data_IF_492829512719
#
_entry.id   IF_492829512719
#
_cell.length_a   1.000
_cell.length_b   1.000
_cell.length_c   1.000
_cell.angle_alpha   90.00
_cell.angle_beta   90.00
_cell.angle_gamma   90.00
#
_symmetry.space_group_name_H-M   'P 1'
#
loop_
_entity.id
_entity.type
_entity.pdbx_description
1 polymer ?
#
# COMPACT_ATOMS: atom_id res chain seq x y z
N UNK A 1 -13.21 -2.82 -5.29
CA UNK A 1 -13.46 -2.31 -6.69
C UNK A 1 -12.19 -2.69 -7.24
N UNK A 2 -12.76 -3.12 -8.73
CA UNK A 2 -11.75 -3.74 -9.94
C UNK A 2 -10.95 -3.15 -9.97
N UNK A 3 -8.72 -3.19 -9.99
CA UNK A 3 -8.52 -2.57 -10.41
C UNK A 3 -8.15 -1.77 -11.56
N UNK A 4 -8.82 -2.29 -12.85
CA UNK A 4 -9.00 -1.98 -13.87
C UNK A 4 -9.54 -0.91 -13.99
N UNK A 5 -10.82 -0.29 -13.36
CA UNK A 5 -11.72 0.71 -12.79
C UNK A 5 -10.83 1.78 -12.18
N UNK A 6 -10.10 1.31 -10.95
CA UNK A 6 -9.56 2.50 -10.48
C UNK A 6 -8.35 2.99 -11.14
N UNK A 7 -7.23 2.25 -12.00
CA UNK A 7 -6.48 2.71 -13.30
C UNK A 7 -7.10 3.96 -14.20
N UNK A 8 -8.47 3.32 -14.74
CA UNK A 8 -8.95 4.22 -15.83
C UNK A 8 -9.72 5.63 -15.26
N UNK A 9 -9.88 5.67 -13.99
CA UNK A 9 -10.34 6.57 -13.06
C UNK A 9 -9.47 7.35 -13.11
N UNK A 10 -8.05 7.21 -12.78
CA UNK A 10 -7.11 7.49 -12.58
C UNK A 10 -6.41 8.64 -13.66
N UNK A 11 -6.77 7.80 -14.68
CA UNK A 11 -6.28 8.34 -15.81
C UNK A 11 -7.56 9.44 -16.29
N UNK A 12 -8.38 9.30 -15.95
CA UNK A 12 -9.42 10.03 -16.28
C UNK A 12 -9.32 11.34 -15.21
N UNK A 13 -9.15 11.71 -13.99
CA UNK A 13 -8.59 12.79 -13.10
C UNK A 13 -7.07 13.25 -13.63
N UNK A 14 -6.67 12.27 -14.28
CA UNK A 14 -5.13 13.04 -15.01
C UNK A 14 -5.27 13.75 -16.34
N UNK A 15 -6.23 13.63 -17.17
CA UNK A 15 -6.39 13.83 -18.15
C UNK A 15 -7.41 15.28 -18.28
N UNK A 16 -8.16 15.44 -16.89
CA UNK A 16 -8.86 16.26 -16.68
C UNK A 16 -7.93 17.53 -16.19
N UNK A 17 -6.86 17.46 -15.50
CA UNK A 17 -5.79 18.15 -14.84
C UNK A 17 -4.46 18.73 -15.96
N UNK A 18 -3.90 17.83 -16.91
CA UNK A 18 -3.99 18.18 -18.14
C UNK A 18 -4.35 18.99 -18.78
N UNK A 19 -5.87 18.86 -19.01
CA UNK A 19 -6.83 19.73 -19.96
C UNK A 19 -6.53 21.10 -19.12
N UNK A 20 -6.89 21.54 -18.39
CA UNK A 20 -7.48 22.31 -17.30
C UNK A 20 -5.52 23.36 -17.16
N UNK A 21 -4.65 22.44 -16.90
CA UNK A 21 -3.74 23.17 -16.62
C UNK A 21 -2.67 24.06 -18.21
N UNK A 22 -2.64 22.83 -19.16
CA UNK A 22 -2.42 23.71 -20.05
C UNK A 22 -3.33 24.59 -20.82
N UNK A 23 -5.00 24.91 -21.11
CA UNK A 23 -5.54 25.62 -21.41
C UNK A 23 -5.32 26.94 -20.56
N UNK A 24 -5.10 27.02 -19.25
CA UNK A 24 -5.06 28.12 -18.40
C UNK A 24 -3.00 28.87 -18.95
N UNK A 25 -2.70 27.95 -19.13
CA UNK A 25 -1.40 28.40 -19.52
C UNK A 25 -0.76 29.05 -20.43
N UNK A 26 -1.45 28.32 -21.90
CA UNK A 26 -1.52 28.27 -23.33
C UNK A 26 -2.34 28.81 -24.09
N UNK A 27 -3.60 29.20 -23.56
CA UNK A 27 -4.48 29.93 -24.45
C UNK A 27 -4.58 31.17 -23.45
N UNK A 28 -4.24 32.13 -24.51
CA UNK A 28 -4.19 33.34 -24.02
C UNK A 28 -4.76 34.76 -25.57
N UNK A 29 -4.79 33.97 -26.27
CA UNK A 29 -5.72 35.23 -27.56
C UNK A 29 -6.81 34.33 -27.80
N UNK A 30 -8.57 35.16 -27.03
CA UNK A 30 -9.71 34.84 -28.06
C UNK A 30 -10.49 35.24 -28.64
N UNK A 31 -9.51 36.22 -29.28
CA UNK A 31 -10.02 36.99 -30.74
C UNK A 31 -11.06 36.06 -31.90
N UNK A 32 -10.23 34.56 -31.77
CA UNK A 32 -10.56 33.62 -33.14
C UNK A 32 -11.22 32.28 -31.97
N UNK A 33 -12.29 31.90 -32.45
CA UNK A 33 -12.42 29.79 -32.37
C UNK A 33 -11.68 29.36 -32.71
N UNK A 34 -10.51 29.61 -33.40
CA UNK A 34 -9.42 28.44 -33.58
C UNK A 34 -8.10 29.18 -32.88
N UNK A 35 -7.45 27.42 -32.34
CA UNK A 35 -6.19 27.55 -31.52
C UNK A 35 -5.12 28.31 -32.78
N UNK A 36 -4.08 29.43 -32.25
CA UNK A 36 -3.14 30.08 -32.83
C UNK A 36 -2.27 28.61 -33.39
N UNK A 37 -0.91 28.99 -34.20
CA UNK A 37 -0.05 28.36 -34.02
C UNK A 37 1.03 28.02 -32.72
N UNK A 38 0.83 28.92 -32.60
CA UNK A 38 1.66 30.01 -31.03
C UNK A 38 1.71 28.82 -29.57
N UNK A 39 -0.17 28.93 -29.80
CA UNK A 39 -0.76 28.37 -28.59
C UNK A 39 -0.98 26.46 -28.83
N UNK A 40 -1.12 26.26 -30.31
CA UNK A 40 -0.70 24.94 -30.65
C UNK A 40 0.30 24.40 -29.85
N UNK A 41 1.50 24.95 -30.01
CA UNK A 41 2.95 24.67 -30.19
C UNK A 41 3.31 24.78 -28.63
N UNK A 42 2.55 25.55 -27.78
CA UNK A 42 2.50 25.72 -26.48
C UNK A 42 2.14 24.68 -25.79
N UNK A 43 0.75 23.92 -26.28
CA UNK A 43 0.14 23.09 -25.27
C UNK A 43 0.91 21.71 -26.04
N UNK A 44 1.46 21.35 -26.78
CA UNK A 44 2.31 19.91 -27.00
C UNK A 44 3.83 19.95 -26.00
N UNK A 45 4.31 21.60 -26.19
CA UNK A 45 5.48 21.27 -25.04
C UNK A 45 4.81 21.13 -23.61
N UNK A 46 3.48 21.40 -23.43
CA UNK A 46 2.88 21.79 -21.92
C UNK A 46 2.70 19.92 -21.65
N UNK A 47 1.75 19.35 -22.84
CA UNK A 47 1.91 18.10 -22.34
C UNK A 47 2.86 17.61 -21.92
N UNK A 48 3.90 17.23 -23.08
CA UNK A 48 5.38 16.83 -22.72
C UNK A 48 6.19 16.93 -21.84
N UNK A 49 5.88 18.28 -21.21
CA UNK A 49 6.72 18.92 -19.76
C UNK A 49 5.69 18.20 -18.72
N UNK A 50 4.34 17.72 -18.15
CA UNK A 50 4.00 17.15 -17.48
C UNK A 50 3.95 15.87 -17.52
N UNK A 51 3.92 15.21 -18.61
CA UNK A 51 4.37 13.81 -18.47
C UNK A 51 5.68 13.31 -17.46
N UNK A 52 6.62 14.33 -18.76
CA UNK A 52 7.91 14.19 -17.46
C UNK A 52 7.94 14.42 -16.44
N UNK A 53 7.69 15.78 -16.05
CA UNK A 53 7.27 15.43 -14.86
C UNK A 53 6.80 14.71 -13.61
N UNK A 54 5.11 14.28 -14.40
CA UNK A 54 4.65 13.18 -13.58
C UNK A 54 5.52 12.05 -13.39
N UNK A 55 6.20 11.17 -14.70
CA UNK A 55 6.99 10.12 -14.15
C UNK A 55 8.04 10.36 -13.32
N UNK A 56 8.80 11.68 -13.43
CA UNK A 56 9.84 11.96 -12.25
C UNK A 56 9.29 11.92 -10.83
N UNK A 57 8.32 12.59 -10.59
CA UNK A 57 7.46 12.83 -9.44
C UNK A 57 7.34 10.98 -9.07
N UNK A 58 6.94 10.45 -10.00
CA UNK A 58 6.19 8.96 -9.65
C UNK A 58 7.65 7.80 -8.87
N UNK A 59 8.66 7.97 -9.50
CA UNK A 59 9.84 7.69 -9.67
C UNK A 59 10.54 8.09 -7.82
N UNK A 60 10.37 9.43 -7.93
CA UNK A 60 10.75 9.99 -6.57
C UNK A 60 10.12 9.75 -5.22
N UNK A 61 8.80 9.28 -5.50
CA UNK A 61 7.89 9.18 -4.76
C UNK A 61 7.84 7.50 -4.41
N UNK A 62 8.31 6.55 -5.26
CA UNK A 62 8.43 5.14 -4.71
C UNK A 62 9.96 4.89 -4.31
N UNK A 63 10.80 5.29 -4.47
CA UNK A 63 12.23 5.77 -4.01
C UNK A 63 11.97 6.22 -2.28
N UNK A 64 11.17 6.59 -2.25
CA UNK A 64 11.15 7.54 -0.77
C UNK A 64 10.09 6.78 -0.14
N UNK A 65 9.18 6.63 -0.84
CA UNK A 65 7.98 5.36 -0.16
C UNK A 65 8.98 4.20 0.85
N UNK A 66 9.31 3.42 -0.03
CA UNK A 66 9.96 2.34 0.35
C UNK A 66 10.64 2.75 1.30
N UNK A 67 11.58 3.43 1.62
CA UNK A 67 12.39 4.17 2.84
C UNK A 67 11.50 4.38 4.02
N UNK A 68 10.27 4.97 3.81
CA UNK A 68 9.35 5.43 4.90
C UNK A 68 8.87 4.19 4.99
N UNK A 69 8.32 3.24 4.47
CA UNK A 69 7.25 2.28 4.61
C UNK A 69 8.05 1.31 5.43
N UNK A 70 9.58 0.93 5.19
CA UNK A 70 10.79 0.17 6.06
C UNK A 70 10.82 0.73 7.02
N UNK A 71 10.89 2.04 7.90
CA UNK A 71 11.13 2.85 8.84
C UNK A 71 9.63 2.36 10.16
N UNK A 72 8.66 2.30 9.25
CA UNK A 72 7.38 2.33 9.68
C UNK A 72 6.99 0.56 10.35
N UNK A 73 7.44 -0.39 9.34
CA UNK A 73 7.71 -1.72 9.38
C UNK A 73 8.42 -1.86 10.85
N UNK A 74 9.62 -1.42 11.16
CA UNK A 74 10.55 -1.28 12.08
C UNK A 74 10.29 -1.05 13.82
N UNK A 75 9.29 0.31 13.39
CA UNK A 75 9.03 0.86 14.67
C UNK A 75 7.42 -0.10 14.89
N UNK A 76 6.58 -0.58 14.05
CA UNK A 76 5.59 -1.24 14.25
C UNK A 76 5.77 -2.70 14.97
N UNK A 77 7.07 -3.45 14.50
CA UNK A 77 7.63 -4.43 15.13
C UNK A 77 8.36 -4.31 16.77
N UNK A 78 8.58 -2.99 17.23
CA UNK A 78 9.81 -2.71 18.21
C UNK A 78 8.19 -2.70 18.91
N UNK A 79 7.46 -2.00 18.97
CA UNK A 79 5.93 -2.18 19.23
C UNK A 79 5.28 -3.47 20.00
N UNK A 80 4.72 -3.99 18.93
CA UNK A 80 4.78 -5.58 19.07
C UNK A 80 5.54 -6.09 20.01
N UNK A 81 6.48 -5.85 20.33
CA UNK A 81 7.74 -6.72 21.24
C UNK A 81 7.11 -6.44 22.51
N UNK A 82 7.26 -4.93 22.42
CA UNK A 82 6.91 -4.26 23.88
C UNK A 82 5.58 -4.39 24.49
N UNK A 83 4.91 -4.68 23.69
CA UNK A 83 2.99 -5.51 24.23
C UNK A 83 3.51 -7.07 24.28
N UNK A 84 4.12 -7.82 24.25
CA UNK A 84 4.09 -9.39 24.04
C UNK A 84 4.83 -9.81 25.45
N UNK A 85 5.96 -8.50 25.85
CA UNK A 85 6.72 -8.65 27.21
C UNK A 85 5.69 -8.21 27.74
N UNK A 86 4.97 -7.11 27.69
CA UNK A 86 4.21 -6.96 29.14
C UNK A 86 2.65 -7.55 29.43
N UNK A 87 2.51 -8.79 28.85
CA UNK A 87 1.19 -9.02 28.58
C UNK A 87 1.96 -10.63 29.67
N UNK A 88 3.34 -11.06 29.49
CA UNK A 88 3.66 -12.29 30.48
C UNK A 88 4.07 -11.76 32.06
N UNK A 89 4.12 -10.55 32.09
CA UNK A 89 4.62 -10.15 33.50
C UNK A 89 2.82 -10.23 34.33
N UNK A 90 1.77 -10.33 33.85
CA UNK A 90 0.52 -10.39 34.91
C UNK A 90 0.10 -12.20 35.34
N UNK A 91 1.06 -12.69 34.49
CA UNK A 91 1.18 -14.53 34.69
C UNK A 91 1.82 -15.31 35.68
N UNK A 92 2.54 -14.33 36.38
CA UNK A 92 3.32 -14.99 37.53
C UNK A 92 3.28 -14.39 38.97
N UNK A 93 2.35 -14.48 39.91
CA UNK A 93 1.95 -14.30 41.39
C UNK A 93 1.04 -15.83 41.33
N UNK A 94 1.88 -16.53 41.75
CA UNK A 94 1.53 -18.62 42.79
C UNK A 94 1.89 -18.54 43.90
N UNK A 95 0.79 -18.35 44.75
CA UNK A 95 1.55 -19.63 45.85
C UNK A 95 0.45 -20.65 45.87
N UNK A 96 1.13 -22.07 45.90
CA UNK A 96 0.50 -23.04 45.87
C UNK A 96 0.08 -23.86 47.54
N UNK A 97 -1.53 -24.28 47.60
CA UNK A 97 -1.97 -25.31 48.12
C UNK A 97 -2.92 -26.06 47.97
N UNK A 98 -3.09 -27.50 47.95
CA UNK A 98 -3.70 -28.43 48.16
C UNK A 98 -5.38 -29.08 47.08
N UNK A 99 -4.74 -30.39 47.15
CA UNK A 99 -6.36 -31.25 46.70
C UNK A 99 -7.33 -30.70 48.02
N UNK A 100 -8.57 -31.51 47.41
CA UNK A 100 -9.13 -32.12 46.61
C UNK A 100 -10.91 -32.35 46.19
N UNK A 101 -11.32 -32.55 45.18
CA UNK A 101 -12.36 -33.12 44.89
C UNK A 101 -12.62 -33.35 43.37
N UNK A 102 -12.85 -34.28 42.94
CA UNK A 102 -13.30 -35.17 41.32
C UNK A 102 -14.62 -34.71 41.71
N UNK A 103 -14.99 -34.50 40.15
CA UNK A 103 -16.11 -35.79 39.75
C UNK A 103 -15.65 -34.91 38.45
N UNK A 104 -15.86 -36.27 37.15
CA UNK A 104 -15.81 -36.83 35.75
C UNK A 104 -16.52 -35.45 34.82
N UNK A 105 -16.07 -35.00 33.72
CA UNK A 105 -16.17 -35.76 32.37
C UNK A 105 -15.16 -35.82 31.27
N UNK A 106 -14.25 -37.02 30.54
CA UNK A 106 -13.56 -36.99 29.47
C UNK A 106 -13.32 -35.98 28.13
N UNK A 107 -11.96 -36.20 28.10
CA UNK A 107 -11.63 -36.42 26.75
C UNK A 107 -11.91 -36.21 25.93
N UNK A 108 -11.07 -35.73 24.85
CA UNK A 108 -10.59 -36.19 23.72
C UNK A 108 -9.71 -34.82 23.10
N UNK A 109 -8.16 -35.02 22.95
CA UNK A 109 -7.63 -34.31 21.84
C UNK A 109 -7.91 -34.32 20.12
N UNK A 110 -7.51 -33.55 19.66
CA UNK A 110 -6.78 -33.69 18.24
C UNK A 110 -5.16 -32.85 18.42
N UNK A 111 -4.21 -33.74 18.17
CA UNK A 111 -3.21 -33.03 18.17
C UNK A 111 -3.17 -31.72 16.82
N UNK A 112 -2.52 -30.87 16.88
CA UNK A 112 -1.70 -29.98 15.75
C UNK A 112 -0.39 -29.76 14.91
N UNK A 113 -0.34 -31.12 14.37
CA UNK A 113 1.46 -31.11 14.04
C UNK A 113 2.13 -29.75 13.28
N UNK A 114 3.45 -29.51 13.60
CA UNK A 114 4.18 -28.82 13.00
C UNK A 114 4.63 -29.14 12.03
N UNK A 115 4.40 -28.25 10.71
CA UNK A 115 5.28 -28.49 9.69
C UNK A 115 5.42 -27.09 9.54
N UNK A 116 7.06 -27.01 9.04
CA UNK A 116 7.72 -26.27 8.52
C UNK A 116 8.43 -27.01 6.61
N UNK A 117 8.95 -26.02 6.13
CA UNK A 117 8.65 -25.66 4.73
C UNK A 117 9.40 -26.92 3.88
N UNK A 118 9.26 -27.45 2.80
CA UNK A 118 10.04 -27.62 1.53
C UNK A 118 9.44 -28.46 0.33
N UNK A 119 9.83 -27.60 -0.95
CA UNK A 119 10.26 -27.41 -2.14
C UNK A 119 9.41 -28.90 -3.28
N UNK A 120 9.17 -28.56 -4.07
CA UNK A 120 9.43 -28.98 -5.49
C UNK A 120 8.66 -30.15 -5.93
N UNK A 121 8.09 -29.61 -7.06
CA UNK A 121 7.86 -30.39 -8.76
C UNK A 121 6.68 -31.26 -8.81
N UNK A 122 6.36 -31.08 -9.59
CA UNK A 122 5.76 -32.06 -10.50
C UNK A 122 4.70 -33.38 -10.77
N UNK A 123 3.47 -32.66 -11.89
CA UNK A 123 2.66 -33.77 -12.09
C UNK A 123 1.39 -33.28 -12.83
N UNK A 124 1.18 -32.54 -13.86
CA UNK A 124 0.45 -34.16 -15.37
C UNK A 124 -0.88 -33.49 -14.38
N UNK A 125 -1.51 -33.14 -15.29
CA UNK A 125 -3.27 -33.27 -15.84
C UNK A 125 -3.26 -32.06 -16.82
#
# INVERSE_FOLDING_TARGET
>A
MDPQIRNFRDFLQLYNKITELCFSHCVDNFFSRETSREEAACLDKCVQKFTRVNQRIMNVYVEVQTGINERRVAEMEAQAQSQTLASTEQQQAIPTANQSDSFADSNTMPQIEVKTPQEADNAVR
#
